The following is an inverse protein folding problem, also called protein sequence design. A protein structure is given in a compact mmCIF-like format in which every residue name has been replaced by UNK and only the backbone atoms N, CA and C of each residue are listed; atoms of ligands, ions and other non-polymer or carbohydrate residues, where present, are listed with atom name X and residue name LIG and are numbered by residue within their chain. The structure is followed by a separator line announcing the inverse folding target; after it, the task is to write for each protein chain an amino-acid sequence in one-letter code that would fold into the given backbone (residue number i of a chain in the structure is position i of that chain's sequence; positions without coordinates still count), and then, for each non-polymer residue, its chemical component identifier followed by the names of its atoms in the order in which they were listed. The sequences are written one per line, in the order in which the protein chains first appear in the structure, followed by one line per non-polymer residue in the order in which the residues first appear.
data_IF_311013733790
#
_entry.id   IF_311013733790
#
_cell.length_a   1.000
_cell.length_b   1.000
_cell.length_c   1.000
_cell.angle_alpha   90.00
_cell.angle_beta   90.00
_cell.angle_gamma   90.00
#
_symmetry.space_group_name_H-M   'P 1'
#
loop_
_entity.id
_entity.type
_entity.pdbx_description
1 polymer ?
#
# COMPACT_ATOMS: atom_id res chain seq x y z
N UNK A 1 5.28 2.16 8.59
CA UNK A 1 4.00 2.18 7.74
C UNK A 1 4.07 0.09 7.42
N UNK A 2 5.00 -0.20 6.74
CA UNK A 2 4.88 -1.41 6.10
C UNK A 2 4.54 -2.32 7.45
N UNK A 3 4.95 -2.21 8.44
CA UNK A 3 4.11 -3.18 9.66
C UNK A 3 3.29 -3.12 9.55
N UNK A 4 2.65 -2.18 9.50
CA UNK A 4 1.44 -1.44 9.33
C UNK A 4 0.27 -2.00 8.06
N UNK A 5 1.20 -2.27 7.33
CA UNK A 5 0.45 -2.95 6.00
C UNK A 5 0.16 -4.14 6.67
N UNK A 6 1.57 -5.10 6.68
CA UNK A 6 1.82 -6.60 7.66
C UNK A 6 0.59 -7.13 7.98
N UNK A 7 0.40 -5.91 9.09
CA UNK A 7 -0.66 -6.32 10.92
C UNK A 7 -2.11 -6.22 10.24
N UNK A 8 -2.24 -5.38 9.15
CA UNK A 8 -3.57 -5.61 8.35
C UNK A 8 -3.75 -6.43 7.18
N UNK A 9 -3.00 -7.09 6.45
CA UNK A 9 -3.06 -8.36 5.56
C UNK A 9 -2.89 -9.57 6.65
N UNK A 10 -2.03 -9.80 7.50
CA UNK A 10 -2.12 -11.07 8.56
C UNK A 10 -3.73 -10.89 9.09
N UNK A 11 -4.41 -9.43 9.68
CA UNK A 11 -5.30 -9.55 10.26
C UNK A 11 -6.46 -10.46 9.38
N UNK A 12 -6.55 -9.72 8.48
CA UNK A 12 -7.75 -9.91 7.53
C UNK A 12 -7.70 -11.11 6.89
N UNK A 13 -6.34 -11.87 6.63
CA UNK A 13 -6.30 -12.96 5.83
C UNK A 13 -6.34 -12.66 3.94
N UNK A 14 -6.85 -11.66 3.84
CA UNK A 14 -7.30 -10.54 2.38
C UNK A 14 -6.83 -9.20 2.22
N UNK A 15 -6.47 -9.08 1.48
CA UNK A 15 -6.09 -7.22 0.64
C UNK A 15 -7.63 -6.18 1.65
N UNK A 16 -7.60 -5.61 2.35
CA UNK A 16 -8.74 -4.89 2.35
C UNK A 16 -8.27 -3.40 2.18
N UNK A 17 -8.13 -2.63 1.76
CA UNK A 17 -8.04 -1.32 1.23
C UNK A 17 -8.99 -0.50 2.59
N UNK A 18 -9.81 -0.22 3.57
CA UNK A 18 -10.30 0.04 4.52
C UNK A 18 -9.94 -0.15 5.89
N UNK A 19 -9.48 -1.43 5.96
CA UNK A 19 -8.61 -1.96 7.39
C UNK A 19 -7.33 -1.52 7.38
N UNK A 20 -6.40 -1.21 5.63
CA UNK A 20 -4.85 -0.83 5.98
C UNK A 20 -5.12 0.73 6.07
N UNK A 21 -6.20 0.80 5.73
CA UNK A 21 -6.15 2.65 5.81
C UNK A 21 -6.61 3.10 7.06
N UNK A 22 -7.23 2.30 8.24
CA UNK A 22 -7.36 2.58 9.27
C UNK A 22 -6.14 2.27 10.12
N UNK A 23 -5.49 1.06 9.48
CA UNK A 23 -3.69 1.32 10.23
C UNK A 23 -3.08 2.22 9.80
N UNK A 24 -3.05 2.39 8.61
CA UNK A 24 -1.94 3.77 8.50
C UNK A 24 -2.35 4.98 9.58
N UNK A 25 -4.22 5.26 9.32
CA UNK A 25 -4.31 6.30 10.51
C UNK A 25 -3.77 6.28 11.81
N UNK A 26 -4.40 5.21 12.18
CA UNK A 26 -3.52 4.55 13.65
C UNK A 26 -2.19 4.74 13.92
N UNK A 27 -1.53 4.28 13.14
CA UNK A 27 0.10 4.69 12.51
C UNK A 27 0.51 5.83 12.89
N UNK A 28 0.10 7.10 12.26
CA UNK A 28 0.26 8.39 12.00
C UNK A 28 -0.16 9.20 13.32
N UNK A 29 -1.04 8.44 14.27
CA UNK A 29 -1.78 8.73 15.59
C UNK A 29 -0.79 8.72 16.34
N UNK A 30 -0.05 7.71 16.33
CA UNK A 30 0.95 6.95 17.47
C UNK A 30 2.05 8.46 17.34
N UNK A 31 2.28 9.15 16.36
CA UNK A 31 3.23 10.36 16.42
C UNK A 31 4.49 9.44 16.31
N UNK A 32 4.00 9.09 14.70
CA UNK A 32 5.69 8.56 13.90
C UNK A 32 6.77 9.29 14.87
N UNK A 33 8.98 9.05 14.36
CA UNK A 33 9.05 10.36 14.44
C UNK A 33 9.81 10.55 12.88
N UNK A 34 9.11 10.01 12.20
CA UNK A 34 9.77 10.79 11.03
C UNK A 34 7.91 10.40 9.92
N UNK A 35 7.39 11.60 8.86
CA UNK A 35 6.76 11.61 8.78
C UNK A 35 6.34 12.40 6.66
N UNK A 36 6.54 11.67 5.87
CA UNK A 36 6.56 12.60 4.62
C UNK A 36 5.14 13.26 3.98
N UNK A 37 5.34 14.23 3.63
CA UNK A 37 4.48 15.70 3.72
C UNK A 37 3.01 14.87 2.94
N UNK A 38 3.29 14.36 2.06
CA UNK A 38 2.09 13.30 0.98
C UNK A 38 1.17 12.45 2.02
N UNK A 39 2.22 11.43 2.81
CA UNK A 39 1.68 10.90 3.86
C UNK A 39 1.19 11.27 4.77
N UNK A 40 1.56 12.70 5.45
CA UNK A 40 0.73 13.11 6.50
C UNK A 40 -0.51 13.78 6.14
N UNK A 41 -0.50 14.45 4.72
CA UNK A 41 -1.00 14.92 3.83
C UNK A 41 -2.96 13.75 4.01
N UNK A 42 -2.58 13.10 3.47
CA UNK A 42 -3.36 11.85 3.24
C UNK A 42 -4.11 11.49 4.63
N UNK A 43 -3.29 10.75 5.60
CA UNK A 43 -3.72 10.28 6.78
C UNK A 43 -4.13 11.13 8.40
N UNK A 44 -3.30 11.81 8.59
CA UNK A 44 -4.16 13.36 9.19
C UNK A 44 -5.79 13.44 9.04
N UNK A 45 -6.52 12.52 9.82
CA UNK A 45 -8.04 12.77 9.43
C UNK A 45 -8.58 13.35 10.84
N UNK A 46 -9.34 14.06 10.90
CA UNK A 46 -10.42 14.54 11.77
C UNK A 46 -10.75 14.30 13.18
N UNK A 47 -10.45 12.62 13.18
CA UNK A 47 -10.84 11.87 14.14
C UNK A 47 -10.22 11.00 14.70
N UNK A 48 -9.66 10.85 16.00
CA UNK A 48 -9.31 9.80 16.84
C UNK A 48 -9.98 8.11 16.31
N UNK A 49 -8.85 7.40 16.03
CA UNK A 49 -8.93 6.01 16.39
C UNK A 49 -8.73 5.85 17.39
N UNK A 50 -10.20 4.72 18.58
CA UNK A 50 -10.01 3.41 19.44
C UNK A 50 -8.72 2.96 19.04
N UNK A 51 -7.88 2.51 20.12
CA UNK A 51 -7.02 1.52 20.37
C UNK A 51 -7.10 0.45 19.58
N UNK A 52 -8.51 0.15 20.18
CA UNK A 52 -9.23 -1.66 19.91
C UNK A 52 -10.01 -1.37 18.65
N UNK A 53 -9.96 -0.14 17.87
CA UNK A 53 -10.60 -0.14 16.42
C UNK A 53 -10.58 -1.10 15.49
N UNK A 54 -9.75 -1.75 15.53
CA UNK A 54 -9.68 -3.16 14.72
C UNK A 54 -10.84 -4.35 15.10
N UNK A 55 -11.41 -4.05 15.94
CA UNK A 55 -12.36 -5.37 17.28
C UNK A 55 -13.80 -4.22 17.15
N UNK A 56 -13.79 -3.06 17.05
CA UNK A 56 -14.73 -2.27 17.28
C UNK A 56 -15.65 -1.61 15.98
N UNK A 57 -14.76 -1.38 15.05
CA UNK A 57 -15.09 -0.77 14.00
C UNK A 57 -15.69 -2.00 12.92
N UNK A 58 -16.81 -1.44 12.59
CA UNK A 58 -17.89 -2.04 11.49
C UNK A 58 -17.12 -2.02 10.33
N UNK A 59 -17.37 -2.87 9.37
CA UNK A 59 -16.94 -2.73 7.67
C UNK A 59 -17.48 -1.07 7.43
N UNK A 60 -18.74 -0.79 7.75
CA UNK A 60 -18.89 0.89 7.11
C UNK A 60 -18.17 1.74 8.14
N UNK A 61 -17.68 1.58 9.12
CA UNK A 61 -16.85 2.93 9.44
C UNK A 61 -15.08 2.76 9.29
N UNK A 62 -15.06 1.29 8.73
CA UNK A 62 -13.42 1.25 8.60
C UNK A 62 -13.51 2.07 6.66
N UNK A 63 -14.72 1.58 6.20
CA UNK A 63 -14.90 2.36 5.14
C UNK A 63 -15.33 3.77 4.82
N UNK A 64 -15.90 4.86 6.02
CA UNK A 64 -15.63 5.58 6.33
C UNK A 64 -14.02 6.44 6.47
N UNK A 65 -13.58 6.01 7.32
CA UNK A 65 -12.17 6.82 7.16
C UNK A 65 -11.29 6.06 6.01
N UNK A 66 -11.80 5.09 5.12
CA UNK A 66 -11.09 5.17 3.83
C UNK A 66 -11.49 6.03 2.84
N UNK A 67 -12.42 6.40 2.89
CA UNK A 67 -13.40 7.85 1.91
C UNK A 67 -12.82 8.85 2.38
N UNK A 68 -12.22 8.90 3.95
CA UNK A 68 -11.86 10.34 4.08
C UNK A 68 -10.28 10.66 3.87
N UNK A 69 -9.66 9.57 3.95
CA UNK A 69 -8.18 9.30 3.15
C UNK A 69 -7.90 9.47 1.83
N UNK A 70 -8.92 8.77 0.96
CA UNK A 70 -9.31 9.02 -0.27
C UNK A 70 -9.20 10.58 -0.84
N UNK A 71 -10.36 11.35 0.09
CA UNK A 71 -10.70 12.47 -0.39
C UNK A 71 -9.22 13.28 0.26
N UNK A 72 -8.36 13.39 0.82
CA UNK A 72 -7.74 14.14 1.11
C UNK A 72 -6.07 13.79 0.51
N UNK A 73 -6.15 12.77 -0.02
CA UNK A 73 -5.43 12.20 -1.22
C UNK A 73 -5.83 13.38 -2.56
N UNK A 74 -6.82 13.00 -2.87
CA UNK A 74 -7.46 13.82 -4.08
C UNK A 74 -7.16 15.06 -4.05
N UNK A 75 -7.44 16.01 -2.90
CA UNK A 75 -7.36 17.26 -2.35
C UNK A 75 -5.71 17.72 -2.21
N UNK A 76 -5.25 17.31 -1.80
CA UNK A 76 -3.86 17.52 -1.05
C UNK A 76 -2.27 17.35 -1.41
N UNK A 77 -2.70 16.11 -2.28
CA UNK A 77 -1.21 15.53 -3.07
C UNK A 77 -1.13 15.24 -4.35
N UNK A 78 -2.15 15.76 -5.32
CA UNK A 78 -2.41 16.04 -6.81
C UNK A 78 -0.84 16.60 -7.31
N UNK A 79 -0.69 15.94 -8.75
CA UNK A 79 1.09 16.09 -9.04
C UNK A 79 2.21 15.80 -8.00
N UNK A 80 1.76 14.78 -6.94
CA UNK A 80 3.08 14.04 -5.56
C UNK A 80 3.71 12.60 -6.77
N UNK A 81 4.68 12.99 -7.03
CA UNK A 81 5.76 12.11 -7.39
C UNK A 81 6.89 11.23 -6.24
N UNK A 82 6.22 11.43 -5.21
CA UNK A 82 6.51 11.03 -3.84
C UNK A 82 7.06 9.75 -3.58
N UNK A 83 8.16 8.57 -3.12
CA UNK A 83 8.43 7.49 -2.82
C UNK A 83 7.82 6.56 -1.80
N UNK A 84 6.77 7.57 -0.89
CA UNK A 84 6.34 7.05 0.51
C UNK A 84 5.41 5.56 0.00
N UNK A 85 4.73 5.77 -0.94
CA UNK A 85 3.97 4.77 -1.65
C UNK A 85 5.16 3.17 -1.69
N UNK A 86 5.71 3.18 -2.60
CA UNK A 86 6.93 2.51 -2.84
C UNK A 86 7.67 2.01 -1.46
N UNK A 87 8.40 2.97 -0.77
CA UNK A 87 8.76 2.39 0.60
C UNK A 87 8.01 1.45 1.07
N UNK A 88 6.76 1.24 1.57
CA UNK A 88 6.11 0.48 2.16
C UNK A 88 5.87 -0.83 1.98
N UNK A 89 5.97 -1.08 0.43
CA UNK A 89 4.99 -2.16 -0.35
C UNK A 89 5.83 -3.50 0.15
N UNK A 90 6.83 -4.10 0.59
CA UNK A 90 7.17 -4.97 0.69
C UNK A 90 6.26 -6.68 1.33
N UNK A 91 5.68 -5.96 2.17
CA UNK A 91 4.53 -7.19 2.61
C UNK A 91 3.30 -7.39 1.75
N UNK A 92 3.41 -6.52 0.98
CA UNK A 92 1.98 -6.74 -0.66
C UNK A 92 2.66 -7.61 -1.04
N UNK A 93 4.06 -7.34 -1.63
CA UNK A 93 4.45 -8.30 -2.35
C UNK A 93 5.06 -9.46 -2.07
N UNK A 94 4.62 -9.96 -0.78
CA UNK A 94 5.12 -11.54 0.22
C UNK A 94 3.74 -11.87 0.19
N UNK A 95 2.50 -11.35 0.30
CA UNK A 95 1.30 -11.69 0.78
C UNK A 95 0.95 -11.99 -0.99
N UNK A 96 0.97 -11.38 -2.20
CA UNK A 96 0.59 -11.75 -3.28
C UNK A 96 1.30 -12.55 -3.81
N UNK A 97 2.45 -12.96 -3.31
CA UNK A 97 3.05 -14.25 -4.28
C UNK A 97 2.73 -15.36 -5.28
N UNK A 98 1.54 -15.80 -4.59
CA UNK A 98 0.67 -16.61 -5.46
C UNK A 98 -0.52 -16.30 -6.19
N UNK A 99 -0.52 -14.79 -6.09
CA UNK A 99 -2.23 -14.01 -6.15
C UNK A 99 -1.71 -13.70 -8.40
N UNK A 100 -2.96 -13.86 -8.68
CA UNK A 100 -2.78 -13.38 -10.41
C UNK A 100 -2.10 -11.89 -10.68
N UNK A 101 -1.41 -11.82 -11.09
CA UNK A 101 -0.92 -10.56 -11.92
C UNK A 101 -1.60 -9.58 -11.95
N UNK A 102 -2.90 -9.23 -12.47
CA UNK A 102 -4.43 -8.21 -12.21
C UNK A 102 -4.45 -8.25 -10.55
N UNK A 103 -4.96 -9.23 -10.39
CA UNK A 103 -5.16 -9.01 -9.01
C UNK A 103 -3.72 -8.06 -7.72
N UNK A 104 -2.54 -8.40 -8.56
CA UNK A 104 -1.82 -7.74 -7.88
C UNK A 104 -1.37 -6.38 -7.84
N UNK A 105 -1.42 -5.99 -8.97
CA UNK A 105 -1.92 -4.73 -9.63
C UNK A 105 -2.73 -3.92 -8.85
N UNK A 106 -4.23 -4.77 -8.96
CA UNK A 106 -5.86 -3.97 -8.72
C UNK A 106 -4.77 -3.62 -6.09
N UNK A 107 -4.25 -4.93 -6.39
CA UNK A 107 -4.00 -4.25 -4.30
C UNK A 107 -2.67 -2.91 -4.65
N UNK A 108 -2.10 -3.16 -5.58
CA UNK A 108 -0.98 -2.22 -5.78
C UNK A 108 -1.46 -0.60 -5.66
N UNK A 109 -2.33 -0.51 -6.58
CA UNK A 109 -3.12 0.89 -7.11
C UNK A 109 -4.14 1.13 -5.43
N UNK A 110 -4.73 0.07 -5.48
CA UNK A 110 -5.27 0.57 -4.10
C UNK A 110 -4.57 0.77 -2.85
N UNK A 111 -3.29 -0.11 -2.85
CA UNK A 111 -2.45 0.70 -1.56
C UNK A 111 -2.09 2.11 -1.60
N UNK A 112 -1.55 2.42 -3.14
CA UNK A 112 -0.90 3.27 -3.23
C UNK A 112 -1.89 4.86 -3.16
N UNK A 113 -3.08 4.20 -3.45
CA UNK A 113 -4.04 5.69 -3.41
C UNK A 113 -4.44 6.06 -2.33
N UNK A 114 -3.95 5.25 -1.35
CA UNK A 114 -3.76 5.74 0.09
C UNK A 114 -3.27 7.07 0.79
N UNK A 115 -2.27 7.03 -0.03
CA UNK A 115 -1.31 8.47 0.18
C UNK A 115 -0.86 9.21 -1.40
N UNK A 116 -0.95 8.44 -2.42
CA UNK A 116 -0.87 8.77 -3.83
C UNK A 116 -1.81 8.97 -5.13
N UNK A 117 -1.66 9.89 -5.86
CA UNK A 117 -3.00 9.59 -6.97
C UNK A 117 -2.08 9.44 -8.50
N UNK A 118 -0.60 9.85 -8.44
CA UNK A 118 -0.08 9.56 -9.47
C UNK A 118 -0.11 8.34 -9.95
N UNK A 119 -0.33 7.92 -11.63
CA UNK A 119 -0.23 6.51 -12.00
C UNK A 119 1.09 6.12 -12.65
N UNK A 120 2.22 6.92 -12.22
CA UNK A 120 3.56 6.74 -12.29
C UNK A 120 4.09 6.17 -11.23
N UNK A 121 3.47 6.60 -9.78
CA UNK A 121 3.98 6.26 -8.38
C UNK A 121 3.67 4.55 -8.51
N UNK A 122 1.93 4.79 -9.19
CA UNK A 122 1.67 3.14 -9.28
C UNK A 122 2.66 2.04 -9.77
N UNK A 123 2.78 2.90 -11.11
CA UNK A 123 3.56 1.76 -11.79
C UNK A 123 4.93 1.38 -11.85
N UNK A 124 5.98 2.49 -10.74
CA UNK A 124 7.14 2.30 -10.19
C UNK A 124 6.67 1.26 -9.21
N UNK A 125 5.89 1.35 -8.29
CA UNK A 125 5.16 0.48 -7.12
C UNK A 125 4.83 -1.39 -7.46
N UNK A 126 4.11 -1.09 -9.12
CA UNK A 126 3.56 -2.21 -9.02
C UNK A 126 5.10 -2.93 -9.83
N UNK A 127 5.86 -2.46 -10.23
CA UNK A 127 7.42 -2.80 -10.86
C UNK A 127 8.20 -3.45 -9.89
N UNK A 128 8.40 -2.63 -8.41
CA UNK A 128 8.91 -2.96 -7.89
C UNK A 128 8.53 -4.69 -7.18
N UNK A 129 7.39 -4.50 -6.93
CA UNK A 129 6.29 -5.37 -6.23
C UNK A 129 6.69 -6.70 -7.07
N UNK A 130 6.84 -6.30 -8.38
CA UNK A 130 6.95 -7.88 -9.63
C UNK A 130 8.43 -8.16 -9.13
N UNK A 131 9.57 -7.11 -8.99
CA UNK A 131 10.94 -7.82 -9.20
C UNK A 131 10.83 -8.45 -7.77
N UNK A 132 10.44 -8.00 -6.43
CA UNK A 132 10.19 -8.97 -5.20
C UNK A 132 9.73 -10.14 -5.39
N UNK A 133 8.45 -10.43 -5.56
CA UNK A 133 8.57 -11.41 -5.84
C UNK A 133 8.78 -12.66 -7.06
N UNK A 134 9.46 -12.18 -7.96
CA UNK A 134 10.07 -12.82 -9.09
C UNK A 134 11.45 -13.45 -8.36
N UNK A 135 12.27 -12.69 -7.90
CA UNK A 135 13.26 -12.96 -6.29
C UNK A 135 13.04 -13.70 -5.35
N UNK A 136 11.80 -13.62 -5.00
CA UNK A 136 11.29 -14.77 -3.90
C UNK A 136 10.68 -16.13 -4.60
N UNK A 137 10.16 -16.09 -5.74
CA UNK A 137 9.74 -17.63 -6.36
C UNK A 137 10.93 -17.83 -6.94
N UNK A 138 12.34 -17.60 -6.80
CA UNK A 138 13.71 -18.22 -7.17
C UNK A 138 14.00 -18.22 -8.42
N UNK A 139 13.05 -17.16 -9.25
CA UNK A 139 13.49 -17.12 -10.82
C UNK A 139 14.46 -16.40 -10.71
N UNK A 140 15.67 -16.49 -11.08
CA UNK A 140 17.24 -16.11 -11.03
C UNK A 140 16.86 -15.23 -12.33
N UNK A 141 17.01 -13.99 -12.47
CA UNK A 141 17.27 -13.98 -14.26
C UNK A 141 17.95 -14.30 -15.36
N UNK A 142 17.36 -15.42 -15.65
CA UNK A 142 17.69 -16.04 -16.74
C UNK A 142 17.73 -14.65 -18.16
N UNK A 143 18.46 -13.85 -18.14
CA UNK A 143 18.33 -13.13 -19.42
C UNK A 143 18.97 -14.19 -20.59
N UNK A 144 17.83 -14.53 -21.24
CA UNK A 144 18.21 -15.37 -22.62
C UNK A 144 19.52 -14.78 -23.28
N UNK A 145 20.22 -15.16 -23.30
CA UNK A 145 21.36 -14.69 -23.87
C UNK A 145 21.68 -16.41 -24.77
N UNK A 146 20.31 -16.25 -25.93
CA UNK A 146 20.41 -17.36 -26.54
C UNK A 146 20.92 -16.71 -28.39
N UNK A 147 22.31 -16.68 -28.07
CA UNK A 147 23.24 -16.51 -29.13
C UNK A 147 22.15 -17.13 -30.49
N UNK A 148 22.14 -15.93 -31.73
CA UNK A 148 21.75 -16.21 -33.14
C UNK A 148 23.22 -16.92 -33.30
N UNK A 149 23.46 -18.30 -33.78
CA UNK A 149 23.92 -18.78 -34.66
C UNK A 149 23.46 -18.75 -35.95
N UNK A 150 23.61 -18.12 -36.96
CA UNK A 150 23.58 -18.42 -38.46
C UNK A 150 24.74 -19.69 -39.01
#
# INVERSE_FOLDING_TARGET
MALSLAASLSRCGTFSAPDIACSYVYWIQSSPPDVGVSTRNALSIGRQLPVDWHLKYTDKEKESVHQEVLSNVKQLNYGSLSNGCLMRISPLAIFSLNAPIERVREMVHADCSLTHCEEDCVEAVFSYVMAIRELLNGKNGAVCCSSNTV
#
